data_IF_250928524937
#
_entry.id   IF_250928524937
#
_cell.length_a   1.000
_cell.length_b   1.000
_cell.length_c   1.000
_cell.angle_alpha   90.00
_cell.angle_beta   90.00
_cell.angle_gamma   90.00
#
_symmetry.space_group_name_H-M   'P 1'
#
loop_
_entity.id
_entity.type
_entity.pdbx_description
1 polymer ?
#
# COMPACT_ATOMS: atom_id res chain seq x y z
N UNK A 1 3.12 10.84 3.64
CA UNK A 1 3.77 10.50 2.14
C UNK A 1 4.29 11.24 1.14
N UNK A 2 5.04 11.64 0.65
CA UNK A 2 5.95 12.62 -0.47
C UNK A 2 5.70 11.70 -1.46
N UNK A 3 4.84 12.49 -2.29
CA UNK A 3 4.91 12.38 -3.80
C UNK A 3 6.47 11.77 -4.43
N UNK A 4 5.90 10.68 -5.10
CA UNK A 4 7.03 10.65 -5.85
C UNK A 4 7.41 11.53 -7.22
N UNK A 5 9.00 11.78 -7.56
CA UNK A 5 9.20 12.94 -8.60
C UNK A 5 10.38 12.46 -9.18
N UNK A 6 10.06 12.72 -10.77
CA UNK A 6 10.79 12.02 -11.50
C UNK A 6 12.18 13.40 -11.45
N UNK A 7 13.22 12.43 -11.45
CA UNK A 7 14.62 13.85 -11.63
C UNK A 7 15.64 13.17 -12.83
N UNK A 8 15.65 14.03 -12.94
CA UNK A 8 17.09 14.08 -14.17
C UNK A 8 18.27 14.12 -13.23
N UNK A 9 19.14 13.33 -13.52
CA UNK A 9 20.52 13.54 -12.86
C UNK A 9 21.82 13.90 -14.22
N UNK A 10 21.94 15.06 -14.07
CA UNK A 10 22.95 15.14 -14.89
C UNK A 10 24.32 15.13 -15.25
N UNK A 11 25.13 14.99 -15.90
CA UNK A 11 26.51 14.60 -15.42
C UNK A 11 27.23 15.83 -15.15
N UNK A 12 27.18 15.54 -13.99
CA UNK A 12 27.63 16.52 -12.68
C UNK A 12 28.72 15.76 -11.97
N UNK A 13 29.71 16.63 -11.22
CA UNK A 13 31.31 16.49 -10.67
C UNK A 13 30.28 16.25 -8.96
N UNK A 14 29.35 16.93 -8.45
CA UNK A 14 28.91 16.17 -7.26
C UNK A 14 28.49 14.97 -7.18
N UNK A 15 27.80 14.27 -8.53
CA UNK A 15 27.52 12.78 -8.33
C UNK A 15 28.72 11.67 -7.27
N UNK A 16 30.23 12.32 -7.40
CA UNK A 16 30.98 12.05 -7.12
C UNK A 16 31.28 10.73 -7.59
N UNK A 17 31.43 9.45 -6.80
CA UNK A 17 31.86 8.05 -7.14
C UNK A 17 30.52 7.36 -8.25
N UNK A 18 29.81 7.79 -7.66
CA UNK A 18 28.42 7.30 -8.52
C UNK A 18 28.22 8.10 -9.84
N UNK A 19 28.72 9.38 -10.44
CA UNK A 19 28.50 9.47 -11.45
C UNK A 19 28.34 8.82 -12.61
N UNK A 20 29.72 7.39 -12.74
CA UNK A 20 29.34 6.61 -13.56
C UNK A 20 28.01 5.85 -14.05
N UNK A 21 27.42 5.65 -12.72
CA UNK A 21 26.35 4.68 -12.42
C UNK A 21 24.94 5.60 -12.74
N UNK A 22 25.07 7.22 -12.68
CA UNK A 22 23.72 7.87 -12.72
C UNK A 22 23.65 8.64 -13.51
N UNK A 23 24.64 9.22 -13.86
CA UNK A 23 25.34 10.41 -14.55
C UNK A 23 23.99 9.89 -16.26
N UNK A 24 23.34 11.53 -16.23
CA UNK A 24 22.37 11.29 -17.79
C UNK A 24 21.21 10.62 -17.40
N UNK A 25 20.73 10.31 -16.58
CA UNK A 25 19.47 9.07 -16.23
C UNK A 25 18.50 9.98 -15.87
N UNK A 26 17.33 9.66 -15.75
CA UNK A 26 15.75 10.16 -15.27
C UNK A 26 15.67 8.61 -13.96
N UNK A 27 15.64 9.02 -12.92
CA UNK A 27 15.03 8.19 -11.95
C UNK A 27 13.71 8.74 -11.16
N UNK A 28 13.22 7.69 -10.46
CA UNK A 28 12.18 8.42 -9.13
C UNK A 28 12.95 7.86 -8.24
N UNK A 29 12.60 9.64 -7.46
CA UNK A 29 13.00 9.85 -6.44
C UNK A 29 11.64 9.89 -5.46
N UNK A 30 11.45 9.28 -4.55
CA UNK A 30 10.82 9.08 -3.20
C UNK A 30 10.97 9.04 -1.80
N UNK A 31 10.30 9.76 -0.83
CA UNK A 31 10.86 9.50 0.07
C UNK A 31 10.88 8.24 0.87
N UNK A 32 11.74 7.68 1.09
CA UNK A 32 11.82 6.06 1.95
C UNK A 32 11.15 5.97 3.44
N UNK A 33 11.19 6.90 4.21
CA UNK A 33 10.96 7.07 5.23
C UNK A 33 9.91 8.33 5.81
N UNK A 34 9.16 7.93 6.49
CA UNK A 34 8.35 8.95 6.95
C UNK A 34 8.85 10.32 7.42
N UNK A 35 8.68 11.26 7.37
CA UNK A 35 9.67 12.67 7.52
C UNK A 35 9.61 12.91 9.39
N UNK A 36 8.50 12.35 9.88
CA UNK A 36 8.63 12.28 11.33
C UNK A 36 9.28 10.90 12.08
N UNK A 37 9.20 9.85 11.04
CA UNK A 37 10.00 8.42 11.39
C UNK A 37 11.79 8.65 11.79
N UNK A 38 12.26 8.16 12.52
CA UNK A 38 13.79 7.97 12.95
C UNK A 38 13.86 6.92 12.34
N UNK A 39 13.34 5.89 12.28
CA UNK A 39 13.67 4.59 12.10
C UNK A 39 11.94 3.41 11.78
N UNK A 40 12.12 2.79 10.34
CA UNK A 40 10.61 1.81 10.26
C UNK A 40 11.25 0.15 10.40
N UNK A 41 10.27 -0.53 10.68
CA UNK A 41 10.98 -2.06 10.63
C UNK A 41 10.04 -2.84 9.73
N UNK A 42 10.87 -3.87 9.28
CA UNK A 42 10.37 -4.89 8.39
C UNK A 42 9.23 -5.79 8.68
N UNK A 43 8.58 -6.13 8.23
CA UNK A 43 7.24 -7.39 8.71
C UNK A 43 8.21 -8.66 9.46
N UNK A 44 9.04 -9.09 9.37
CA UNK A 44 9.72 -10.31 9.86
C UNK A 44 10.16 -9.86 11.65
N UNK A 45 10.80 -8.41 11.41
CA UNK A 45 11.44 -8.52 12.49
C UNK A 45 10.14 -7.85 13.57
N UNK A 46 9.15 -7.02 13.04
CA UNK A 46 8.08 -6.82 13.79
C UNK A 46 7.57 -8.46 14.51
N UNK A 47 7.36 -9.66 13.74
CA UNK A 47 6.88 -10.49 14.04
C UNK A 47 7.71 -11.19 14.67
N UNK A 48 8.71 -11.22 15.04
CA UNK A 48 9.93 -11.47 15.65
C UNK A 48 9.74 -11.00 17.07
N UNK A 49 9.74 -9.30 17.18
CA UNK A 49 9.00 -8.85 18.41
C UNK A 49 7.97 -9.45 19.31
N UNK A 50 6.87 -9.24 18.29
CA UNK A 50 5.54 -9.24 18.72
C UNK A 50 5.61 -10.85 19.73
N UNK A 51 6.48 -11.89 18.83
CA UNK A 51 6.49 -13.53 19.61
C UNK A 51 7.04 -13.83 20.79
N UNK A 52 7.91 -13.05 20.82
CA UNK A 52 9.38 -12.80 21.76
C UNK A 52 8.48 -11.70 23.16
N UNK A 53 7.75 -10.49 23.19
CA UNK A 53 7.04 -10.43 24.00
C UNK A 53 5.14 -10.12 24.25
N UNK A 54 4.27 -10.37 25.36
CA UNK A 54 3.08 -10.54 24.28
C UNK A 54 2.45 -9.02 24.98
N UNK A 55 3.40 -7.86 25.78
CA UNK A 55 2.90 -6.86 25.35
C UNK A 55 3.37 -5.89 24.75
N UNK A 56 3.89 -6.53 23.51
CA UNK A 56 4.00 -5.71 22.18
C UNK A 56 2.96 -5.75 21.37
N UNK A 57 2.21 -4.68 20.52
CA UNK A 57 0.90 -4.93 19.81
C UNK A 57 1.11 -4.00 18.34
N UNK A 58 -0.02 -4.40 17.75
CA UNK A 58 0.19 -3.82 16.24
C UNK A 58 -1.32 -2.91 16.48
N UNK A 59 -0.95 -1.33 16.18
CA UNK A 59 -2.40 -0.56 16.02
C UNK A 59 -2.91 -0.96 14.96
N UNK A 60 -3.92 -1.70 14.93
CA UNK A 60 -4.69 -2.35 14.41
C UNK A 60 -6.00 -1.52 13.74
N UNK A 61 -6.68 -0.32 14.09
CA UNK A 61 -7.12 0.58 13.82
C UNK A 61 -6.72 0.58 12.15
N UNK A 62 -5.66 1.43 12.08
CA UNK A 62 -5.02 1.73 10.84
C UNK A 62 -3.94 0.74 9.99
N UNK A 63 -4.15 -0.47 10.84
CA UNK A 63 -4.09 -1.61 9.57
C UNK A 63 -5.56 -1.92 8.88
N UNK A 64 -6.34 -1.82 9.91
CA UNK A 64 -7.61 -2.30 8.80
C UNK A 64 -7.75 -0.87 7.89
N UNK A 65 -7.95 0.21 8.43
CA UNK A 65 -8.03 0.91 7.22
C UNK A 65 -7.08 0.70 5.91
N UNK A 66 -5.81 0.69 6.29
CA UNK A 66 -4.96 0.63 5.30
C UNK A 66 -5.08 -0.73 4.27
N UNK A 67 -6.22 -2.00 5.07
CA UNK A 67 -6.34 -2.88 4.04
C UNK A 67 -7.80 -2.82 3.34
N UNK A 68 -8.87 -1.69 3.67
CA UNK A 68 -9.99 -1.85 3.38
C UNK A 68 -9.49 -0.27 2.07
N UNK A 69 -8.21 0.69 2.37
CA UNK A 69 -7.96 1.11 1.04
C UNK A 69 -7.88 0.31 -0.03
N UNK A 70 -6.21 -1.15 0.19
CA UNK A 70 -5.98 -1.71 -0.65
C UNK A 70 -7.16 -2.75 -1.73
N UNK A 71 -8.26 -2.98 -0.46
CA UNK A 71 -9.53 -3.49 -1.36
C UNK A 71 -10.42 -2.83 -2.65
N UNK A 72 -10.26 -1.08 -1.63
CA UNK A 72 -10.83 0.10 -2.76
C UNK A 72 -10.34 0.02 -3.97
N UNK A 73 -8.60 0.48 -3.69
CA UNK A 73 -8.31 0.82 -4.96
C UNK A 73 -7.74 -0.33 -5.92
N UNK A 74 -8.47 -1.38 -5.70
CA UNK A 74 -7.35 -2.98 -5.99
C UNK A 74 -5.71 -3.04 -6.30
N UNK A 75 -5.27 -2.89 -5.01
CA UNK A 75 -3.87 -3.46 -5.01
C UNK A 75 -4.04 -4.95 -4.82
N UNK A 76 -3.99 -5.91 -5.85
CA UNK A 76 -3.97 -7.17 -5.57
C UNK A 76 -2.43 -7.65 -5.06
N UNK A 77 -1.25 -6.99 -5.01
CA UNK A 77 0.16 -7.35 -5.39
C UNK A 77 0.57 -7.01 -3.51
N UNK A 78 0.04 -6.62 -3.08
CA UNK A 78 0.28 -6.30 -1.82
C UNK A 78 0.36 -7.48 -0.79
N UNK A 79 2.05 -7.47 -0.59
CA UNK A 79 2.63 -8.65 0.47
C UNK A 79 3.57 -8.38 1.56
N UNK A 80 3.99 -9.23 2.35
CA UNK A 80 4.76 -8.77 2.86
C UNK A 80 5.83 -7.89 2.98
N UNK A 81 6.69 -7.47 2.38
CA UNK A 81 7.56 -6.99 1.71
C UNK A 81 7.24 -5.70 1.40
N UNK A 82 5.85 -4.90 1.33
CA UNK A 82 5.51 -3.84 1.12
C UNK A 82 4.67 -3.30 1.99
N UNK A 83 5.14 -3.69 3.56
CA UNK A 83 5.02 -3.10 4.64
C UNK A 83 5.98 -2.57 5.64
N UNK A 84 6.41 -1.28 6.22
CA UNK A 84 7.06 -0.84 6.84
C UNK A 84 6.00 -0.43 8.15
N UNK A 85 6.93 -0.95 9.20
CA UNK A 85 6.20 -0.65 10.71
C UNK A 85 7.05 0.59 11.51
N UNK A 86 6.34 1.93 12.26
CA UNK A 86 6.62 2.37 13.08
C UNK A 86 6.45 2.18 14.23
N UNK A 87 7.36 1.63 15.09
CA UNK A 87 7.05 2.34 17.00
C UNK A 87 6.82 3.34 16.91
N UNK A 88 5.06 3.41 17.49
CA UNK A 88 4.56 4.67 18.15
C UNK A 88 5.02 5.08 19.40
N UNK A 89 4.55 3.71 20.25
CA UNK A 89 5.15 3.93 21.74
C UNK A 89 6.22 4.29 21.89
N UNK A 90 6.75 5.38 23.06
CA UNK A 90 7.96 5.60 23.56
C UNK A 90 8.62 4.69 24.85
N UNK A 91 7.11 3.71 25.22
CA UNK A 91 7.64 3.01 26.41
C UNK A 91 8.37 1.87 26.06
N UNK A 92 8.34 0.69 27.34
CA UNK A 92 9.13 -0.45 26.93
C UNK A 92 8.46 -1.26 25.80
N UNK A 93 7.22 -1.45 26.09
CA UNK A 93 5.94 -2.20 25.52
C UNK A 93 6.06 -1.58 24.03
N UNK A 94 5.95 -2.67 22.97
CA UNK A 94 5.90 -1.29 21.19
C UNK A 94 4.53 -1.37 20.88
N UNK A 95 4.67 -0.30 19.98
CA UNK A 95 3.33 -0.11 19.41
C UNK A 95 3.31 -0.17 17.78
N UNK A 96 3.22 -0.79 17.36
CA UNK A 96 3.87 -0.70 15.63
C UNK A 96 2.44 -0.56 14.92
N UNK A 97 2.52 0.94 14.54
CA UNK A 97 1.63 1.39 13.23
C UNK A 97 2.26 0.67 11.80
N UNK A 98 1.02 0.18 10.76
CA UNK A 98 2.14 0.03 9.47
C UNK A 98 1.81 0.77 8.94
N UNK A 99 3.19 1.22 7.85
CA UNK A 99 3.15 2.20 6.60
C UNK A 99 3.16 1.32 5.69
N UNK A 100 1.92 1.35 5.00
CA UNK A 100 2.18 0.53 3.31
C UNK A 100 2.73 1.61 2.32
N UNK A 101 3.97 0.69 1.90
CA UNK A 101 4.69 1.19 0.64
C UNK A 101 4.17 0.51 -0.88
N UNK A 102 4.90 1.16 -1.75
CA UNK A 102 4.78 0.33 -3.11
C UNK A 102 3.44 0.04 -3.41
N UNK A 103 2.60 0.89 -4.36
CA UNK A 103 1.12 1.00 -4.56
C UNK A 103 1.45 1.15 -6.10
N UNK A 104 2.57 0.33 -6.54
CA UNK A 104 2.29 0.66 -7.89
C UNK A 104 1.48 -0.10 -9.54
N UNK A 105 0.13 -1.29 -8.52
CA UNK A 105 -0.13 -1.99 -9.01
C UNK A 105 -1.58 -2.05 -8.51
N UNK A 106 -1.87 -0.61 -8.45
CA UNK A 106 -3.00 0.20 -7.97
C UNK A 106 -4.02 0.26 -9.06
N UNK A 107 -5.09 0.79 -8.95
CA UNK A 107 -5.90 0.99 -10.14
C UNK A 107 -5.96 0.90 -11.26
N UNK A 108 -5.31 -0.52 -12.01
CA UNK A 108 -4.90 -1.22 -12.84
C UNK A 108 -5.84 -1.37 -13.92
N UNK A 109 -6.72 -1.05 -14.94
CA UNK A 109 -7.48 -1.49 -15.53
C UNK A 109 -7.14 -2.98 -16.53
N UNK A 110 -7.79 -3.67 -16.82
CA UNK A 110 -7.51 -5.07 -17.28
C UNK A 110 -8.19 -5.62 -18.53
N UNK A 111 -7.70 -4.73 -19.49
CA UNK A 111 -8.21 -4.05 -21.47
C UNK A 111 -8.01 -4.80 -21.87
N UNK A 112 -8.87 -5.70 -23.20
CA UNK A 112 -8.19 -6.58 -24.22
C UNK A 112 -8.88 -8.09 -23.32
N UNK A 113 -8.75 -8.82 -24.48
CA UNK A 113 -9.46 -10.64 -24.55
C UNK A 113 -8.28 -11.14 -23.48
N UNK A 114 -6.67 -11.34 -23.67
CA UNK A 114 -5.82 -11.83 -23.05
C UNK A 114 -6.24 -11.75 -21.43
N UNK A 115 -5.64 -10.14 -20.75
CA UNK A 115 -5.78 -10.18 -19.31
C UNK A 115 -7.35 -10.49 -18.97
N UNK A 116 -8.44 -10.35 -19.74
CA UNK A 116 -9.52 -11.17 -19.20
C UNK A 116 -9.59 -12.44 -19.23
N UNK A 117 -9.10 -13.20 -19.85
CA UNK A 117 -8.84 -14.90 -19.73
C UNK A 117 -7.62 -15.34 -19.15
N UNK A 118 -6.73 -14.17 -18.40
CA UNK A 118 -5.91 -14.69 -17.30
C UNK A 118 -6.90 -14.56 -15.72
N UNK A 119 -7.17 -13.13 -15.90
CA UNK A 119 -7.88 -13.22 -14.47
C UNK A 119 -9.14 -13.84 -14.13
N UNK A 120 -9.30 -15.29 -14.93
CA UNK A 120 -10.40 -16.10 -14.62
C UNK A 120 -10.54 -16.84 -13.46
N UNK A 121 -11.21 -17.51 -12.23
CA UNK A 121 -11.04 -18.03 -10.98
C UNK A 121 -10.40 -19.26 -11.26
N UNK A 122 -10.15 -20.12 -12.85
CA UNK A 122 -9.28 -21.12 -12.73
C UNK A 122 -7.81 -20.76 -13.26
N UNK A 123 -7.38 -19.86 -13.78
CA UNK A 123 -5.83 -19.43 -14.24
C UNK A 123 -5.13 -18.84 -12.90
N UNK A 124 -5.66 -17.27 -13.17
CA UNK A 124 -4.93 -16.38 -12.60
C UNK A 124 -6.21 -15.83 -11.34
N UNK A 125 -6.33 -16.39 -10.54
CA UNK A 125 -7.85 -15.34 -9.60
C UNK A 125 -7.76 -14.28 -8.74
N UNK A 126 -5.99 -14.60 -9.04
CA UNK A 126 -5.12 -13.09 -7.57
C UNK A 126 -5.07 -11.58 -8.50
N UNK A 127 -4.80 -11.85 -9.89
CA UNK A 127 -4.81 -10.73 -10.85
C UNK A 127 -5.81 -10.08 -11.29
N UNK A 128 -6.67 -9.60 -10.17
CA UNK A 128 -8.16 -8.98 -10.66
C UNK A 128 -7.84 -7.21 -10.92
N UNK A 129 -8.36 -6.97 -11.88
CA UNK A 129 -7.74 -5.69 -12.26
C UNK A 129 -9.54 -4.48 -11.49
N UNK A 130 -8.93 -3.48 -11.76
CA UNK A 130 -9.98 -2.21 -11.24
C UNK A 130 -11.52 -2.15 -11.79
N UNK A 131 -12.54 -2.45 -11.54
CA UNK A 131 -13.86 -2.02 -11.92
C UNK A 131 -14.87 -1.49 -10.71
N UNK A 132 -15.94 -1.37 -11.71
CA UNK A 132 -17.04 -0.87 -11.26
C UNK A 132 -17.77 -1.84 -9.89
N UNK A 133 -17.33 -2.71 -10.08
CA UNK A 133 -17.55 -3.85 -8.92
C UNK A 133 -16.17 -4.76 -8.53
N UNK A 134 -15.57 -4.93 -7.41
CA UNK A 134 -14.64 -5.84 -6.91
C UNK A 134 -14.97 -7.62 -7.10
N UNK A 135 -14.23 -8.11 -8.33
CA UNK A 135 -14.76 -9.46 -8.26
C UNK A 135 -14.87 -10.39 -7.47
N UNK A 136 -13.63 -10.74 -6.43
CA UNK A 136 -13.36 -10.96 -5.46
C UNK A 136 -12.85 -10.44 -4.12
N UNK A 137 -13.41 -10.06 -3.43
CA UNK A 137 -12.63 -9.80 -1.66
C UNK A 137 -11.45 -10.94 -1.63
N UNK A 138 -12.21 -12.26 -1.59
CA UNK A 138 -11.02 -13.09 -1.32
C UNK A 138 -9.70 -13.51 -1.74
N UNK A 139 -9.87 -13.14 -3.38
CA UNK A 139 -8.46 -13.56 -3.81
C UNK A 139 -7.62 -11.91 -3.90
N UNK A 140 -8.46 -10.72 -3.91
CA UNK A 140 -8.30 -9.53 -3.38
C UNK A 140 -7.04 -9.79 -2.00
N UNK A 141 -7.84 -10.26 -1.08
CA UNK A 141 -6.62 -10.68 0.10
C UNK A 141 -5.16 -11.90 -0.04
N UNK A 142 -5.25 -12.06 -0.56
CA UNK A 142 -5.20 -13.65 -0.95
C UNK A 142 -3.48 -13.46 -0.23
N UNK A 143 -2.50 -12.55 -1.23
CA UNK A 143 -1.34 -12.16 -1.27
C UNK A 143 -0.89 -11.74 0.10
N UNK A 144 -1.90 -11.28 0.84
CA UNK A 144 -1.92 -10.79 2.13
C UNK A 144 -1.78 -11.99 3.63
N UNK A 145 -1.98 -13.08 2.91
CA UNK A 145 -2.63 -14.16 4.09
C UNK A 145 -1.77 -14.52 5.41
N UNK A 146 -0.54 -14.23 5.06
CA UNK A 146 0.42 -14.05 6.19
C UNK A 146 0.41 -12.85 7.07
N UNK A 147 -0.15 -11.42 6.70
CA UNK A 147 -0.27 -10.39 7.49
C UNK A 147 -1.56 -10.56 7.99
N UNK A 148 -2.37 -11.35 7.50
CA UNK A 148 -4.11 -11.72 8.52
C UNK A 148 -3.83 -12.42 8.96
N UNK A 149 -2.80 -13.43 9.01
CA UNK A 149 -2.85 -14.51 10.35
C UNK A 149 -1.55 -14.03 11.45
N UNK A 150 -1.43 -12.86 11.35
CA UNK A 150 -0.77 -12.38 12.51
C UNK A 150 -1.61 -11.49 13.53
N UNK A 151 -1.56 -10.69 14.78
CA UNK A 151 -2.13 -10.53 15.56
C UNK A 151 -3.15 -9.06 15.29
N UNK A 152 -2.67 -8.86 13.92
CA UNK A 152 -3.33 -7.68 13.49
C UNK A 152 -4.96 -7.47 13.27
N UNK A 153 -5.17 -8.63 13.63
CA UNK A 153 -7.20 -8.32 13.55
C UNK A 153 -8.04 -9.06 14.96
N UNK A 154 -7.50 -8.93 16.44
CA UNK A 154 -8.71 -8.74 17.71
C UNK A 154 -9.98 -8.82 17.61
N UNK A 155 -9.88 -8.23 16.36
CA UNK A 155 -11.43 -7.14 16.46
C UNK A 155 -12.70 -8.09 16.26
N UNK A 156 -13.50 -7.82 17.20
CA UNK A 156 -14.97 -8.53 17.24
C UNK A 156 -15.75 -8.25 15.67
N UNK A 157 -16.50 -9.16 15.27
CA UNK A 157 -17.14 -8.45 14.04
C UNK A 157 -18.00 -7.91 14.34
N UNK A 158 -18.34 -6.47 15.46
CA UNK A 158 -19.35 -5.51 15.70
C UNK A 158 -18.04 -4.39 15.26
N UNK A 159 -17.32 -4.14 15.80
CA UNK A 159 -15.99 -2.84 15.16
C UNK A 159 -15.61 -3.49 14.16
N UNK A 160 -15.43 -4.48 13.43
CA UNK A 160 -15.13 -4.45 11.96
C UNK A 160 -16.56 -3.68 11.34
N UNK A 161 -17.34 -4.38 11.79
CA UNK A 161 -18.85 -3.38 11.32
C UNK A 161 -18.28 -1.92 11.09
N UNK A 162 -18.06 -1.07 12.47
CA UNK A 162 -18.19 -0.21 12.61
C UNK A 162 -17.17 0.51 11.71
N UNK A 163 -15.99 -0.07 12.05
CA UNK A 163 -14.71 0.54 11.12
C UNK A 163 -14.73 0.94 9.34
N UNK A 164 -15.72 -0.39 9.17
CA UNK A 164 -15.50 -0.13 7.85
C UNK A 164 -16.69 0.51 7.44
N UNK A 165 -17.92 0.90 8.53
CA UNK A 165 -18.40 2.14 8.04
C UNK A 165 -18.24 3.65 8.21
N UNK A 166 -17.22 3.98 8.94
CA UNK A 166 -17.28 4.91 9.26
C UNK A 166 -15.34 4.77 8.02
N UNK A 167 -14.72 4.12 7.48
CA UNK A 167 -14.16 4.35 6.24
C UNK A 167 -15.08 4.60 5.00
N UNK A 168 -16.29 4.17 4.96
CA UNK A 168 -17.00 4.26 3.82
C UNK A 168 -17.80 5.79 3.90
N UNK A 169 -18.05 5.94 4.54
CA UNK A 169 -18.94 7.40 5.26
C UNK A 169 -17.26 8.30 4.71
N UNK A 170 -16.29 8.41 4.99
CA UNK A 170 -15.21 9.02 4.87
C UNK A 170 -14.91 9.08 3.18
N UNK A 171 -14.78 8.25 2.50
CA UNK A 171 -14.97 8.14 1.23
C UNK A 171 -16.08 8.51 0.45
N UNK A 172 -15.75 9.83 0.43
CA UNK A 172 -17.25 11.10 -0.40
C UNK A 172 -16.47 11.33 -1.77
N UNK A 173 -17.16 11.97 -2.60
CA UNK A 173 -17.40 12.02 -3.92
C UNK A 173 -16.36 13.26 -3.86
N UNK A 174 -16.47 14.07 -3.08
CA UNK A 174 -15.15 15.59 -2.84
C UNK A 174 -13.63 14.58 -2.42
N UNK A 175 -13.79 13.61 -1.80
CA UNK A 175 -12.30 13.33 -1.16
C UNK A 175 -11.93 12.62 -2.59
N UNK A 176 -13.09 11.84 -3.65
CA UNK A 176 -12.44 11.42 -4.61
C UNK A 176 -11.73 11.80 -5.72
N UNK A 177 -12.84 13.03 -5.69
CA UNK A 177 -11.81 14.32 -6.75
C UNK A 177 -10.69 14.96 -6.29
N UNK A 178 -10.49 15.43 -4.86
CA UNK A 178 -9.52 15.78 -4.53
C UNK A 178 -7.99 14.68 -4.97
N UNK A 179 -8.21 13.71 -4.57
CA UNK A 179 -7.14 12.13 -4.47
C UNK A 179 -7.16 12.73 -6.39
N UNK A 180 -8.07 12.95 -6.91
CA UNK A 180 -8.10 12.51 -8.60
C UNK A 180 -7.27 13.76 -9.30
N UNK A 181 -7.42 14.95 -8.53
CA UNK A 181 -6.85 16.48 -9.14
C UNK A 181 -5.44 16.50 -8.56
N UNK A 182 -4.84 15.57 -7.30
CA UNK A 182 -3.61 15.36 -7.51
C UNK A 182 -2.98 14.70 -8.73
N UNK A 183 -3.55 14.14 -9.37
CA UNK A 183 -2.85 13.58 -10.68
C UNK A 183 -2.25 14.42 -11.71
N UNK A 184 -1.21 13.97 -12.52
CA UNK A 184 -0.82 14.99 -13.38
C UNK A 184 -1.80 15.41 -14.65
N UNK A 185 -2.00 16.09 -15.23
CA UNK A 185 -3.40 16.53 -16.38
C UNK A 185 -3.21 15.72 -17.27
N UNK A 186 -2.49 14.96 -17.51
CA UNK A 186 -2.15 14.12 -18.67
C UNK A 186 -2.98 12.59 -18.04
N UNK A 187 -3.18 12.46 -17.31
CA UNK A 187 -3.19 10.95 -16.53
C UNK A 187 -4.75 11.31 -16.05
N UNK A 188 -5.39 12.59 -16.17
CA UNK A 188 -6.92 12.73 -15.89
C UNK A 188 -7.83 12.75 -16.84
N UNK A 189 -6.93 12.90 -18.20
CA UNK A 189 -7.78 12.80 -19.46
C UNK A 189 -8.34 11.60 -20.01
N UNK A 190 -7.32 10.33 -19.53
CA UNK A 190 -7.83 8.82 -20.25
C UNK A 190 -9.17 8.54 -19.37
N UNK A 191 -9.92 9.29 -19.89
CA UNK A 191 -11.32 8.44 -20.10
C UNK A 191 -11.60 7.67 -21.00
N UNK A 192 -11.99 6.14 -20.71
CA UNK A 192 -12.00 4.93 -21.53
C UNK A 192 -12.65 5.30 -23.10
N UNK A 193 -12.19 5.12 -23.76
CA UNK A 193 -12.95 4.98 -25.07
C UNK A 193 -13.17 3.12 -25.25
#
# INVERSE_FOLDING_TARGET
>A
HTTPSFVYLADDTALGIYRKDFANGVYLFEEREPVTASKTYNTPKVLEELLADNDNSVYQPAMLQARLLDILITDWDRHEDQWRWLNTSDNKDKDYAPVPRDRDQVLKVNTGIVPKMITRSWLMPTFQGFDSIIPSVKYSLYKHRIVHAFPAFQFTKDEWMDMTDDFIDKITDSVIDTAIAQLPASSRSIRGS
#
